data_IF_802757969637
#
_entry.id   IF_802757969637
#
_cell.length_a   1.000
_cell.length_b   1.000
_cell.length_c   1.000
_cell.angle_alpha   90.00
_cell.angle_beta   90.00
_cell.angle_gamma   90.00
#
_symmetry.space_group_name_H-M   'P 1'
#
loop_
_entity.id
_entity.type
_entity.pdbx_description
1 polymer ?
#
# COMPACT_ATOMS: atom_id res chain seq x y z
N UNK A 1 -22.39 -10.07 -1.52
CA UNK A 1 -21.59 -8.80 -0.96
C UNK A 1 -19.98 -8.99 -1.15
N UNK A 2 -19.43 -8.54 -2.26
CA UNK A 2 -17.50 -8.84 -1.93
C UNK A 2 -17.02 -8.37 -0.83
N UNK A 3 -16.33 -9.26 -0.34
CA UNK A 3 -15.66 -9.29 0.41
C UNK A 3 -14.47 -8.11 0.44
N UNK A 4 -14.51 -6.86 1.37
CA UNK A 4 -14.03 -5.29 1.26
C UNK A 4 -12.35 -5.43 1.20
N UNK A 5 -11.65 -6.47 1.87
CA UNK A 5 -10.20 -6.74 1.38
C UNK A 5 -10.27 -6.77 0.00
N UNK A 6 -10.84 -7.89 -0.78
CA UNK A 6 -10.67 -7.79 -2.41
C UNK A 6 -10.97 -7.16 -3.16
N UNK A 7 -11.97 -6.09 -2.84
CA UNK A 7 -12.24 -4.92 -3.45
C UNK A 7 -11.17 -3.63 -3.39
N UNK A 8 -11.30 -3.71 -1.84
CA UNK A 8 -9.86 -2.42 -1.86
C UNK A 8 -8.22 -2.96 -2.55
N UNK A 9 -7.94 -4.46 -2.90
CA UNK A 9 -7.24 -4.79 -3.70
C UNK A 9 -7.06 -4.55 -5.09
N UNK A 10 -8.22 -5.10 -5.46
CA UNK A 10 -8.75 -5.26 -7.18
C UNK A 10 -8.95 -3.72 -7.31
N UNK A 11 -9.33 -2.63 -6.45
CA UNK A 11 -9.50 -1.28 -6.91
C UNK A 11 -7.99 -0.75 -7.17
N UNK A 12 -6.85 -1.05 -5.64
CA UNK A 12 -5.75 -0.58 -5.82
C UNK A 12 -4.94 -0.91 -7.44
N UNK A 13 -5.18 -2.30 -7.18
CA UNK A 13 -4.34 -3.28 -8.69
C UNK A 13 -4.56 -2.14 -9.72
N UNK A 14 -6.08 -1.89 -10.28
CA UNK A 14 -6.74 -1.62 -11.39
C UNK A 14 -6.63 -0.06 -11.35
N UNK A 15 -7.02 0.44 -10.14
CA UNK A 15 -7.06 2.00 -10.72
C UNK A 15 -5.72 3.28 -9.96
N UNK A 16 -4.77 2.26 -8.79
CA UNK A 16 -4.21 3.20 -8.37
C UNK A 16 -4.37 3.01 -6.82
N UNK A 17 -2.90 3.45 -6.09
CA UNK A 17 -3.18 3.55 -4.81
C UNK A 17 -4.34 4.85 -4.25
N UNK A 18 -4.20 5.81 -4.72
CA UNK A 18 -5.19 6.72 -4.57
C UNK A 18 -6.80 6.45 -4.31
N UNK A 19 -7.39 5.68 -5.60
CA UNK A 19 -8.43 4.68 -5.65
C UNK A 19 -8.79 3.85 -4.66
N UNK A 20 -7.78 2.62 -4.24
CA UNK A 20 -7.77 2.47 -3.52
C UNK A 20 -8.22 2.93 -1.68
N UNK A 21 -7.29 3.23 -1.90
CA UNK A 21 -7.48 4.08 -0.28
C UNK A 21 -9.08 5.23 -0.41
N UNK A 22 -9.67 5.72 -1.08
CA UNK A 22 -10.79 5.97 -1.05
C UNK A 22 -12.20 5.06 -0.61
N UNK A 23 -11.93 3.99 -1.49
CA UNK A 23 -12.36 2.78 -0.93
C UNK A 23 -12.60 2.04 0.49
N UNK A 24 -11.29 2.51 0.92
CA UNK A 24 -11.22 2.12 2.06
C UNK A 24 -11.49 2.62 3.39
N UNK A 25 -11.17 3.88 2.97
CA UNK A 25 -11.61 5.33 3.76
C UNK A 25 -13.24 5.61 3.79
N UNK A 26 -13.83 5.20 2.29
CA UNK A 26 -15.39 5.09 2.86
C UNK A 26 -16.31 4.18 3.56
N UNK A 27 -15.20 2.98 3.77
CA UNK A 27 -15.61 1.75 4.61
C UNK A 27 -15.57 2.49 6.41
N UNK A 28 -15.16 3.20 6.28
CA UNK A 28 -13.93 3.46 7.86
C UNK A 28 -14.91 5.58 8.17
N UNK A 29 -16.19 6.08 7.97
CA UNK A 29 -16.25 7.17 8.73
C UNK A 29 -15.80 7.77 9.64
N UNK A 30 -15.27 8.85 9.82
CA UNK A 30 -15.20 9.20 11.09
C UNK A 30 -14.10 8.97 11.52
N UNK A 31 -13.39 8.21 10.95
CA UNK A 31 -11.82 7.46 11.46
C UNK A 31 -10.65 8.39 11.67
N UNK A 32 -9.73 8.83 12.45
CA UNK A 32 -8.90 9.69 12.63
C UNK A 32 -7.50 9.12 12.68
N UNK A 33 -6.30 9.75 12.46
CA UNK A 33 -5.06 8.83 12.26
C UNK A 33 -4.97 8.84 13.79
N UNK A 34 -3.76 7.84 14.11
CA UNK A 34 -3.13 7.72 15.37
C UNK A 34 -1.92 8.79 15.59
N UNK A 35 -1.33 9.83 14.32
CA UNK A 35 -0.56 11.06 14.37
C UNK A 35 -1.48 11.89 14.37
N UNK A 36 -0.60 13.05 13.84
CA UNK A 36 -1.23 14.55 13.29
C UNK A 36 -1.35 14.73 12.04
N UNK A 37 -0.80 13.48 11.70
CA UNK A 37 -0.54 13.78 9.91
C UNK A 37 -1.29 11.74 9.05
N UNK A 38 -2.49 12.67 8.25
CA UNK A 38 -2.96 11.50 7.67
C UNK A 38 -2.62 11.47 5.80
N UNK A 39 -2.61 10.47 5.61
CA UNK A 39 -2.61 10.19 3.81
C UNK A 39 -3.77 10.29 3.44
N UNK A 40 -4.16 10.96 2.58
CA UNK A 40 -5.77 10.85 1.74
C UNK A 40 -5.55 11.06 0.55
N UNK A 41 -6.65 10.59 -0.41
CA UNK A 41 -6.97 10.91 -1.58
C UNK A 41 -6.96 12.31 -2.56
N UNK A 42 -5.96 12.84 -3.08
CA UNK A 42 -5.97 14.57 -3.07
C UNK A 42 -7.22 14.65 -4.01
N UNK A 43 -7.59 13.97 -5.21
CA UNK A 43 -9.02 14.20 -5.55
C UNK A 43 -10.32 14.18 -4.26
N UNK A 44 -10.49 13.56 -3.47
CA UNK A 44 -11.62 13.37 -2.54
C UNK A 44 -11.59 13.41 -0.81
N UNK A 45 -11.60 13.83 -0.23
CA UNK A 45 -11.56 13.60 1.52
C UNK A 45 -12.91 12.82 1.38
N UNK A 46 -13.29 11.80 1.99
CA UNK A 46 -14.51 11.23 2.38
C UNK A 46 -15.15 12.04 3.66
N UNK A 47 -16.50 11.96 3.18
CA UNK A 47 -17.44 13.04 4.05
C UNK A 47 -17.24 12.22 5.76
N UNK A 48 -16.74 13.55 6.29
CA UNK A 48 -17.88 13.02 7.70
C UNK A 48 -15.92 12.48 8.32
N UNK A 49 -15.05 12.90 7.62
CA UNK A 49 -13.79 12.65 8.12
C UNK A 49 -13.28 14.02 9.07
N UNK A 50 -13.30 13.49 10.21
CA UNK A 50 -13.39 14.16 12.23
C UNK A 50 -12.31 15.63 12.07
N UNK A 51 -11.22 15.56 10.79
CA UNK A 51 -10.28 16.81 10.92
C UNK A 51 -10.38 17.76 9.59
N UNK A 52 -11.09 19.14 9.80
CA UNK A 52 -10.38 20.02 8.73
C UNK A 52 -9.04 19.88 8.48
N UNK A 53 -8.60 19.67 7.68
CA UNK A 53 -7.37 19.64 7.23
C UNK A 53 -6.62 20.75 7.65
N UNK A 54 -5.58 20.97 8.80
CA UNK A 54 -5.12 22.74 9.05
C UNK A 54 -4.21 23.13 7.76
N UNK A 55 -3.63 22.05 6.92
CA UNK A 55 -2.48 21.99 6.10
C UNK A 55 -2.69 20.50 4.98
N UNK A 56 -2.04 20.77 3.81
CA UNK A 56 -1.97 20.00 3.23
C UNK A 56 0.06 20.18 2.68
N UNK A 57 0.65 19.14 3.10
CA UNK A 57 2.33 19.16 2.43
C UNK A 57 2.32 18.61 1.09
N UNK A 58 2.73 19.00 0.32
CA UNK A 58 3.30 18.26 -1.15
C UNK A 58 3.94 17.37 -1.29
N UNK A 59 4.05 16.56 -1.36
CA UNK A 59 4.96 15.59 -1.47
C UNK A 59 5.19 15.00 -2.90
N UNK A 60 5.92 15.49 -4.07
CA UNK A 60 6.09 15.52 -5.07
C UNK A 60 6.19 13.47 -5.72
N UNK A 61 6.27 12.82 -4.91
CA UNK A 61 6.08 11.35 -5.38
C UNK A 61 4.69 10.79 -5.36
N UNK A 62 4.00 11.32 -3.98
CA UNK A 62 2.66 11.21 -3.42
C UNK A 62 1.66 11.56 -4.47
N UNK A 63 2.20 12.83 -4.66
CA UNK A 63 1.21 14.34 -5.76
C UNK A 63 1.09 13.09 -7.27
N UNK A 64 1.91 12.45 -7.58
CA UNK A 64 2.28 11.22 -8.71
C UNK A 64 1.15 10.18 -8.74
N UNK A 65 0.81 9.47 -7.57
CA UNK A 65 0.12 8.58 -7.20
C UNK A 65 -0.88 8.85 -6.35
N UNK A 66 -1.31 10.39 -6.78
CA UNK A 66 -3.02 10.90 -6.37
C UNK A 66 -2.95 10.88 -4.91
N UNK A 67 -1.85 11.00 -4.10
CA UNK A 67 -2.23 11.46 -2.27
C UNK A 67 -1.39 12.32 -2.20
N UNK A 68 -2.09 12.90 -1.36
CA UNK A 68 -2.02 14.39 -0.29
C UNK A 68 -1.21 13.92 1.27
N UNK A 69 -0.61 14.37 2.04
CA UNK A 69 -0.22 14.39 3.50
C UNK A 69 -1.10 15.24 4.24
N UNK A 70 -1.96 15.29 4.58
CA UNK A 70 -3.05 16.34 5.60
C UNK A 70 -2.36 16.39 6.99
N UNK A 71 -2.20 17.39 7.51
CA UNK A 71 -2.41 17.87 8.56
C UNK A 71 -3.72 17.98 9.61
N UNK A 72 -3.70 17.23 10.51
CA UNK A 72 -4.94 17.39 11.75
C UNK A 72 -4.71 18.42 12.62
N UNK A 73 -5.95 18.73 12.47
CA UNK A 73 -5.79 19.95 14.16
C UNK A 73 -6.82 19.04 15.34
N UNK A 74 -7.18 17.80 14.90
CA UNK A 74 -7.74 16.93 15.85
C UNK A 74 -6.69 16.21 16.98
N UNK A 75 -6.94 16.00 17.54
CA UNK A 75 -6.08 14.76 18.94
C UNK A 75 -6.47 13.67 18.12
N UNK A 76 -5.00 12.92 18.38
CA UNK A 76 -4.85 11.50 18.08
C UNK A 76 -5.86 10.28 17.87
N UNK A 77 -6.25 9.68 17.39
CA UNK A 77 -7.45 9.12 17.51
C UNK A 77 -7.25 7.69 18.73
N UNK A 78 -7.91 7.06 19.18
CA UNK A 78 -7.28 6.17 20.00
C UNK A 78 -7.41 4.61 18.68
N UNK A 79 -6.16 3.86 18.95
CA UNK A 79 -6.13 2.44 18.34
C UNK A 79 -6.86 1.69 18.63
N UNK A 80 -7.87 1.53 18.38
CA UNK A 80 -9.26 0.73 18.52
C UNK A 80 -9.66 -0.45 17.32
N UNK A 81 -10.82 -0.78 17.44
CA UNK A 81 -11.13 -1.83 16.43
C UNK A 81 -11.62 -1.57 15.06
N UNK A 82 -11.94 0.25 14.90
CA UNK A 82 -12.23 0.70 13.45
C UNK A 82 -10.99 0.84 12.73
N UNK A 83 -9.98 1.51 13.24
CA UNK A 83 -8.59 1.81 13.40
C UNK A 83 -7.92 0.19 12.66
N UNK A 84 -8.24 -1.09 13.19
CA UNK A 84 -7.58 -2.06 13.00
C UNK A 84 -8.44 -2.61 11.36
N UNK A 85 -9.52 -2.34 11.41
CA UNK A 85 -10.09 -2.70 10.05
C UNK A 85 -9.79 -1.95 9.19
N UNK A 86 -9.74 -0.91 9.14
CA UNK A 86 -9.36 -0.18 8.40
C UNK A 86 -8.12 -0.11 7.53
N UNK A 87 -7.10 -0.12 8.85
CA UNK A 87 -5.35 -0.38 8.31
C UNK A 87 -5.10 -1.99 7.60
N UNK A 88 -6.66 -3.09 7.92
CA UNK A 88 -6.42 -4.58 7.22
C UNK A 88 -6.66 -3.77 5.96
N UNK A 89 -7.75 -2.87 5.29
CA UNK A 89 -8.31 -2.53 4.08
C UNK A 89 -7.44 -1.74 3.67
N UNK A 90 -6.35 -1.10 4.22
CA UNK A 90 -5.15 -0.26 3.84
C UNK A 90 -4.28 -1.49 3.62
N UNK A 91 -3.65 -2.37 4.34
CA UNK A 91 -3.00 -3.40 3.97
C UNK A 91 -3.58 -4.09 2.34
N UNK A 92 -5.21 -4.44 2.57
CA UNK A 92 -5.22 -4.90 0.89
C UNK A 92 -5.18 -4.28 -0.47
N UNK A 93 -4.93 -2.38 0.19
CA UNK A 93 -4.76 -1.36 -0.95
C UNK A 93 -3.52 -1.56 -1.51
N UNK A 94 -2.03 -1.89 0.02
CA UNK A 94 -0.85 -1.81 -0.62
C UNK A 94 -0.73 -3.51 -1.41
N UNK A 95 -1.73 -4.36 -1.22
CA UNK A 95 -1.43 -5.80 -1.88
C UNK A 95 -1.44 -5.16 -3.43
N UNK A 96 -2.81 -4.80 -3.80
CA UNK A 96 -2.82 -4.62 -4.84
C UNK A 96 -2.22 -3.62 -5.88
N UNK A 97 -1.29 -2.61 -5.13
CA UNK A 97 -0.13 -1.96 -5.50
C UNK A 97 1.18 -2.99 -5.72
N UNK A 98 1.68 -3.61 -4.78
CA UNK A 98 2.08 -4.73 -4.86
C UNK A 98 2.33 -5.59 -6.38
N UNK A 99 0.84 -6.05 -6.42
CA UNK A 99 0.72 -6.69 -7.42
C UNK A 99 0.80 -6.04 -9.03
N UNK A 100 -0.01 -5.07 -8.90
CA UNK A 100 0.88 -4.02 -10.01
C UNK A 100 2.40 -3.91 -10.37
N UNK A 101 3.16 -3.79 -9.01
CA UNK A 101 4.57 -4.04 -9.59
C UNK A 101 5.39 -5.00 -9.68
N UNK A 102 4.52 -6.14 -9.48
CA UNK A 102 4.94 -7.38 -9.81
C UNK A 102 4.83 -7.84 -11.60
N UNK A 103 3.28 -7.36 -11.86
CA UNK A 103 3.48 -7.46 -13.43
C UNK A 103 4.29 -6.63 -14.16
N UNK A 104 4.05 -5.05 -13.74
CA UNK A 104 5.46 -4.75 -14.20
C UNK A 104 6.91 -5.18 -14.46
N UNK A 105 7.18 -5.72 -13.31
CA UNK A 105 8.63 -6.78 -13.14
C UNK A 105 8.30 -7.68 -14.03
N UNK A 106 7.50 -8.33 -14.35
CA UNK A 106 7.14 -9.98 -14.95
C UNK A 106 7.61 -9.15 -16.78
N UNK A 107 6.67 -8.00 -16.84
CA UNK A 107 7.37 -7.79 -18.34
C UNK A 107 8.09 -7.02 -18.70
N UNK A 108 8.86 -6.10 -17.76
CA UNK A 108 10.17 -5.33 -17.62
C UNK A 108 10.99 -6.74 -18.29
N UNK A 109 11.06 -7.71 -17.43
CA UNK A 109 11.89 -9.25 -17.16
C UNK A 109 11.76 -9.91 -18.21
N UNK A 110 10.67 -10.18 -18.91
CA UNK A 110 10.32 -10.39 -20.16
C UNK A 110 11.25 -10.07 -21.66
N UNK A 111 10.93 -8.29 -21.17
CA UNK A 111 11.15 -7.50 -22.55
C UNK A 111 13.16 -7.76 -22.29
N UNK A 112 13.92 -7.65 -21.19
CA UNK A 112 15.17 -7.46 -20.61
C UNK A 112 15.98 -8.83 -21.53
N UNK A 113 17.14 -8.65 -22.25
CA UNK A 113 17.37 -9.72 -22.41
C UNK A 113 18.80 -9.92 -21.67
N UNK A 114 19.19 -10.73 -21.07
CA UNK A 114 20.84 -11.25 -20.65
C UNK A 114 21.55 -12.45 -20.79
N UNK A 115 22.57 -12.39 -21.28
CA UNK A 115 23.39 -13.55 -21.94
C UNK A 115 22.10 -14.74 -23.38
N UNK A 116 21.88 -13.42 -24.03
CA UNK A 116 21.09 -14.15 -25.11
C UNK A 116 20.11 -14.85 -24.74
N UNK A 117 19.40 -14.49 -23.50
CA UNK A 117 17.65 -14.79 -23.24
C UNK A 117 16.90 -13.77 -22.79
N UNK A 118 15.88 -13.62 -22.60
CA UNK A 118 14.74 -13.22 -21.67
C UNK A 118 15.42 -13.55 -20.46
N UNK A 119 15.33 -12.36 -19.75
CA UNK A 119 15.84 -12.73 -18.68
C UNK A 119 14.61 -13.11 -17.41
N UNK A 120 13.93 -13.27 -17.90
CA UNK A 120 12.53 -14.08 -16.62
C UNK A 120 12.41 -15.57 -17.07
N UNK A 121 13.63 -16.03 -17.80
CA UNK A 121 13.87 -17.43 -18.04
C UNK A 121 14.85 -18.09 -17.28
N UNK A 122 15.46 -17.12 -16.49
CA UNK A 122 16.72 -17.58 -15.52
C UNK A 122 16.10 -17.87 -14.08
N UNK A 123 16.28 -19.27 -13.83
CA UNK A 123 15.99 -19.87 -12.68
C UNK A 123 15.57 -19.10 -11.07
N UNK A 124 16.77 -18.05 -10.90
CA UNK A 124 16.99 -17.03 -10.01
C UNK A 124 15.94 -15.89 -9.98
N UNK A 125 15.42 -15.72 -10.82
CA UNK A 125 14.26 -15.12 -11.61
C UNK A 125 13.16 -15.40 -10.97
N UNK A 126 12.56 -16.64 -11.53
CA UNK A 126 11.51 -16.95 -11.51
C UNK A 126 11.37 -17.54 -10.41
N UNK A 127 12.14 -18.39 -9.40
CA UNK A 127 12.16 -18.64 -7.72
C UNK A 127 11.79 -17.59 -6.99
N UNK A 128 12.24 -15.99 -7.24
CA UNK A 128 12.46 -14.65 -6.57
C UNK A 128 10.73 -14.10 -7.02
N UNK A 129 10.00 -14.39 -7.65
CA UNK A 129 8.53 -14.17 -8.67
C UNK A 129 7.50 -15.07 -7.81
N UNK A 130 8.27 -16.67 -7.89
CA UNK A 130 7.25 -17.47 -7.06
C UNK A 130 7.07 -17.38 -5.61
N UNK A 131 8.10 -16.81 -5.15
CA UNK A 131 8.03 -16.83 -3.72
C UNK A 131 7.24 -15.33 -3.00
N UNK A 132 7.55 -14.14 -4.10
CA UNK A 132 7.05 -12.99 -3.88
C UNK A 132 5.45 -13.36 -3.70
N UNK A 133 5.07 -13.76 -5.02
CA UNK A 133 3.66 -14.51 -5.27
C UNK A 133 2.92 -15.12 -4.44
N UNK A 134 4.07 -15.96 -4.17
CA UNK A 134 3.42 -17.03 -2.43
C UNK A 134 2.94 -16.12 -1.52
N UNK A 135 4.28 -15.17 -0.91
CA UNK A 135 3.82 -14.40 0.21
C UNK A 135 2.54 -13.44 -0.11
N UNK A 136 2.62 -12.81 -1.15
CA UNK A 136 1.29 -11.94 -1.41
C UNK A 136 0.36 -13.07 -1.18
N UNK A 137 0.35 -13.72 -1.40
CA UNK A 137 -1.00 -14.83 -1.46
C UNK A 137 -1.29 -15.12 0.33
N UNK A 138 -0.06 -15.34 0.73
CA UNK A 138 -0.07 -15.73 2.83
C UNK A 138 -0.61 -13.86 2.94
N UNK A 139 -0.11 -13.08 2.49
CA UNK A 139 -0.74 -11.75 3.31
C UNK A 139 -2.04 -11.35 3.07
N UNK A 140 -2.56 -11.85 1.83
CA UNK A 140 -3.97 -11.60 1.61
C UNK A 140 -4.90 -12.47 2.71
N UNK A 141 -4.47 -14.29 3.04
CA UNK A 141 -5.18 -14.63 3.32
C UNK A 141 -4.87 -14.17 5.16
N UNK A 142 -4.03 -13.41 6.02
CA UNK A 142 -3.78 -12.89 6.90
C UNK A 142 -4.84 -11.68 7.01
N UNK A 143 -4.70 -11.04 6.23
CA UNK A 143 -6.09 -9.87 6.16
C UNK A 143 -7.17 -10.43 6.07
N UNK A 144 -7.91 -11.22 5.63
CA UNK A 144 -9.44 -12.25 5.50
C UNK A 144 -9.58 -12.74 6.74
N UNK A 145 -8.52 -13.61 7.45
CA UNK A 145 -8.66 -14.30 8.32
C UNK A 145 -8.53 -13.63 10.14
N UNK A 146 -7.82 -12.64 10.05
CA UNK A 146 -7.08 -11.88 11.07
C UNK A 146 -7.08 -10.38 11.06
N UNK A 147 -8.13 -9.82 10.20
CA UNK A 147 -7.91 -8.14 9.71
C UNK A 147 -8.78 -7.73 10.78
N UNK A 148 -9.21 -8.24 12.14
CA UNK A 148 -9.53 -8.02 13.23
C UNK A 148 -8.60 -8.06 14.47
N UNK A 149 -7.14 -8.52 13.84
CA UNK A 149 -6.21 -8.34 15.22
C UNK A 149 -5.00 -7.31 14.70
N UNK A 150 -4.73 -6.24 16.02
CA UNK A 150 -3.75 -5.22 15.32
C UNK A 150 -2.86 -6.39 15.36
N UNK A 151 -2.13 -6.80 15.99
CA UNK A 151 -0.44 -7.07 15.64
C UNK A 151 -0.15 -8.07 14.02
N UNK A 152 -1.49 -8.89 13.93
CA UNK A 152 -1.26 -9.64 12.26
C UNK A 152 -1.59 -8.79 11.22
N UNK A 153 -2.18 -7.33 11.73
CA UNK A 153 -2.26 -6.13 10.33
C UNK A 153 -1.16 -6.00 10.27
N UNK A 154 -0.26 -5.86 11.50
CA UNK A 154 0.91 -4.76 11.40
C UNK A 154 2.07 -5.50 10.79
N UNK A 155 2.18 -6.57 11.11
CA UNK A 155 3.06 -8.07 10.61
C UNK A 155 2.54 -8.01 9.35
N UNK A 156 1.81 -7.65 8.40
CA UNK A 156 1.07 -7.95 7.22
C UNK A 156 1.63 -6.39 6.95
N UNK A 157 1.68 -5.58 7.08
CA UNK A 157 2.11 -4.50 6.87
C UNK A 157 3.69 -4.31 6.14
N UNK A 158 4.41 -4.91 7.60
CA UNK A 158 5.96 -5.46 7.60
C UNK A 158 6.17 -6.41 6.39
N UNK A 159 5.56 -7.39 6.04
CA UNK A 159 5.38 -7.99 5.09
C UNK A 159 5.57 -7.86 3.73
N UNK A 160 4.81 -6.82 3.69
CA UNK A 160 4.39 -5.96 2.44
C UNK A 160 5.60 -5.29 1.96
N UNK A 161 5.68 -4.53 3.12
CA UNK A 161 7.07 -3.64 2.90
C UNK A 161 8.07 -4.28 1.98
N UNK A 162 8.74 -5.16 3.04
CA UNK A 162 9.51 -6.61 2.62
C UNK A 162 9.67 -6.86 0.90
N UNK A 163 8.13 -7.17 0.63
CA UNK A 163 7.46 -7.94 -1.05
C UNK A 163 8.25 -6.35 -1.85
N UNK A 164 7.25 -5.55 -1.59
CA UNK A 164 7.40 -4.37 -2.24
C UNK A 164 9.18 -3.49 -2.57
N UNK A 165 10.22 -4.03 -1.55
CA UNK A 165 11.63 -4.32 -2.04
C UNK A 165 12.04 -5.00 -2.85
N UNK A 166 11.46 -6.53 -2.67
CA UNK A 166 12.08 -7.83 -2.93
C UNK A 166 11.75 -7.34 -4.84
N UNK A 167 10.38 -7.33 -5.04
CA UNK A 167 9.83 -7.05 -6.44
C UNK A 167 11.12 -5.70 -7.14
N UNK A 168 11.17 -4.50 -6.53
CA UNK A 168 11.50 -3.29 -7.15
C UNK A 168 12.87 -3.93 -6.91
N UNK A 169 13.63 -4.63 -6.26
CA UNK A 169 15.12 -5.23 -6.38
C UNK A 169 14.97 -5.82 -7.50
N UNK A 170 14.42 -6.71 -8.69
CA UNK A 170 14.28 -7.02 -9.98
C UNK A 170 14.28 -6.04 -11.11
N UNK A 171 13.93 -5.33 -10.85
CA UNK A 171 13.69 -4.00 -11.76
C UNK A 171 15.70 -3.59 -12.00
N UNK A 172 16.67 -4.12 -10.86
CA UNK A 172 17.42 -3.43 -11.10
C UNK A 172 17.73 -1.52 -10.50
N UNK A 173 18.93 -0.88 -11.50
CA UNK A 173 18.96 0.26 -11.55
C UNK A 173 17.47 1.01 -12.00
N UNK A 174 16.52 0.27 -12.98
CA UNK A 174 15.54 0.69 -13.22
C UNK A 174 14.31 0.90 -12.45
N UNK A 175 14.43 -0.36 -11.39
CA UNK A 175 13.47 0.45 -9.85
C UNK A 175 13.46 1.58 -9.37
N UNK A 176 14.51 2.33 -9.91
CA UNK A 176 15.16 3.63 -8.36
C UNK A 176 14.49 5.26 -9.49
N UNK A 177 14.00 4.42 -10.39
CA UNK A 177 13.76 5.63 -11.22
C UNK A 177 12.37 5.92 -10.61
N UNK A 178 12.50 7.29 -10.56
CA UNK A 178 11.07 8.05 -9.81
C UNK A 178 10.05 7.98 -11.02
N UNK A 179 9.96 7.24 -12.05
CA UNK A 179 8.82 7.07 -13.37
C UNK A 179 8.37 5.70 -13.01
N UNK A 180 9.20 4.85 -12.13
CA UNK A 180 8.45 3.66 -12.39
C UNK A 180 7.38 3.08 -11.35
N UNK A 181 6.96 1.97 -11.54
CA UNK A 181 5.47 1.69 -10.12
C UNK A 181 6.02 1.26 -8.88
N UNK A 182 7.75 1.03 -8.71
CA UNK A 182 8.19 0.99 -7.75
C UNK A 182 7.75 2.49 -6.80
N UNK A 183 7.69 3.51 -7.26
CA UNK A 183 7.12 4.88 -6.73
C UNK A 183 5.67 4.31 -5.92
N UNK A 184 5.07 3.74 -6.56
CA UNK A 184 3.70 3.69 -6.12
C UNK A 184 3.76 2.52 -4.73
N UNK A 185 4.49 1.91 -4.46
CA UNK A 185 4.44 1.01 -3.23
C UNK A 185 5.09 1.44 -2.46
N UNK A 186 6.34 2.85 -2.77
CA UNK A 186 6.79 3.55 -1.65
C UNK A 186 6.23 4.45 -1.51
N UNK A 187 5.14 5.11 -1.91
CA UNK A 187 4.07 5.78 -1.44
C UNK A 187 2.96 5.62 -0.76
N UNK A 188 2.95 3.88 -1.07
CA UNK A 188 1.40 3.06 0.10
C UNK A 188 2.21 2.77 1.11
N UNK A 189 3.70 2.94 1.48
CA UNK A 189 4.41 2.51 2.42
C UNK A 189 4.61 4.16 3.72
N UNK A 190 4.31 4.70 3.35
CA UNK A 190 4.42 6.22 3.53
C UNK A 190 2.78 6.07 3.92
N UNK A 191 2.19 5.98 2.85
CA UNK A 191 0.37 6.43 3.68
C UNK A 191 0.02 5.56 4.95
N UNK A 192 0.93 3.83 4.54
CA UNK A 192 0.51 3.45 5.86
C UNK A 192 0.83 3.79 7.01
N UNK A 193 2.63 4.08 7.12
CA UNK A 193 2.85 4.81 7.98
C UNK A 193 2.30 6.02 8.92
N UNK A 194 1.46 6.86 8.38
CA UNK A 194 0.46 8.00 9.11
C UNK A 194 -1.30 7.52 9.61
N UNK A 195 -0.78 5.70 9.54
CA UNK A 195 -2.80 4.92 9.75
C UNK A 195 -2.20 4.21 11.04
N UNK A 196 -1.30 3.60 10.65
CA UNK A 196 -0.36 2.31 11.43
C UNK A 196 -0.35 3.05 12.85
N UNK A 197 -0.90 2.76 14.42
CA UNK A 197 -0.38 2.35 15.12
C UNK A 197 0.90 2.26 16.08
N UNK A 198 1.63 2.80 15.57
CA UNK A 198 3.26 2.23 15.91
C UNK A 198 3.43 2.77 17.46
N UNK A 199 4.33 1.92 18.28
CA UNK A 199 4.70 2.09 19.16
C UNK A 199 6.16 3.57 19.47
N UNK A 200 5.94 4.58 20.05
CA UNK A 200 6.88 5.45 20.03
C UNK A 200 6.82 6.95 19.59
N UNK A 201 5.55 7.23 18.90
CA UNK A 201 5.36 8.69 18.56
C UNK A 201 4.12 9.01 19.87
N UNK A 202 4.62 9.42 21.27
CA UNK A 202 4.15 9.99 22.30
C UNK A 202 4.31 11.39 21.72
#
# INVERSE_FOLDING_TARGET
>A
MRDMIDECEQTAYSAGLAAGLAVALAEAPGITPPGRVAAVPTAALPAGWATTPASTVGHRMAGQEGISFATTDGHPGPADGQLTQFCAHLGAVRLGVTRRLLEWAVEYLSGRTVGGEPTIRKQLVLGVLADVQTAVEAARRSLRVSGTVPAAVLDVHDRVTTLDWEAAKLLGASGYVAGTPTRGAYVAQLTANCWLPREGVS
#
